data_IF_302111151513
#
_entry.id   IF_302111151513
#
_cell.length_a   1.000
_cell.length_b   1.000
_cell.length_c   1.000
_cell.angle_alpha   90.00
_cell.angle_beta   90.00
_cell.angle_gamma   90.00
#
_symmetry.space_group_name_H-M   'P 1'
#
loop_
_entity.id
_entity.type
_entity.pdbx_description
1 polymer ?
#
# COMPACT_ATOMS: atom_id res chain seq x y z
N UNK A 1 2.23 13.50 -7.86
CA UNK A 1 2.12 14.32 -6.53
C UNK A 1 2.15 15.65 -7.38
N UNK A 2 1.49 16.97 -7.51
CA UNK A 2 1.45 18.22 -8.29
C UNK A 2 2.08 19.02 -7.36
N UNK A 3 2.58 20.36 -7.77
CA UNK A 3 3.42 21.33 -7.02
C UNK A 3 2.62 22.12 -6.03
N UNK A 4 1.05 22.35 -6.60
CA UNK A 4 -0.07 22.81 -6.01
C UNK A 4 -0.06 21.54 -4.27
N UNK A 5 -0.17 20.52 -4.56
CA UNK A 5 -0.83 19.74 -3.76
C UNK A 5 0.87 20.17 -2.44
N UNK A 6 1.97 20.04 -2.81
CA UNK A 6 3.01 20.40 -1.82
C UNK A 6 2.51 21.62 -1.19
N UNK A 7 2.47 22.39 -1.80
CA UNK A 7 2.28 24.01 -1.66
C UNK A 7 1.25 23.80 -0.09
N UNK A 8 -0.04 23.19 -0.83
CA UNK A 8 -1.10 23.02 0.27
C UNK A 8 -0.81 22.28 1.35
N UNK A 9 -0.13 21.17 1.58
CA UNK A 9 0.47 20.47 2.51
C UNK A 9 -0.10 19.04 2.07
N UNK A 10 0.67 17.89 1.73
CA UNK A 10 0.04 16.87 1.68
C UNK A 10 1.37 15.57 2.20
N UNK A 11 1.03 14.60 2.27
CA UNK A 11 1.87 13.16 2.60
C UNK A 11 2.20 12.37 1.84
N UNK A 12 3.03 11.77 1.17
CA UNK A 12 3.36 10.82 0.50
C UNK A 12 3.71 9.96 0.86
N UNK A 13 2.48 8.43 0.65
CA UNK A 13 3.42 7.36 2.00
C UNK A 13 3.66 6.05 0.87
N UNK A 14 4.73 5.33 1.16
CA UNK A 14 5.45 4.70 0.10
C UNK A 14 5.26 3.40 0.66
N UNK A 15 4.54 2.31 -0.12
CA UNK A 15 4.27 0.82 0.36
C UNK A 15 5.25 -0.16 -0.11
N UNK A 16 6.66 -0.04 0.60
CA UNK A 16 7.57 -1.10 -0.28
C UNK A 16 7.25 -2.16 -0.05
N UNK A 17 8.26 -3.26 -0.48
CA UNK A 17 7.98 -4.91 0.19
C UNK A 17 8.95 -4.57 1.51
N UNK A 18 9.96 -3.86 2.30
CA UNK A 18 11.08 -4.38 3.22
C UNK A 18 10.58 -3.00 4.14
N UNK A 19 10.05 -1.83 3.32
CA UNK A 19 9.68 -0.86 4.54
C UNK A 19 8.62 0.35 3.98
N UNK A 20 7.76 1.15 5.07
CA UNK A 20 6.64 2.05 4.27
C UNK A 20 7.57 3.28 4.41
N UNK A 21 7.72 3.91 3.62
CA UNK A 21 8.39 5.49 3.70
C UNK A 21 6.90 6.55 3.78
N UNK A 22 7.37 7.27 4.69
CA UNK A 22 6.60 8.74 4.40
C UNK A 22 7.49 9.80 4.51
N UNK A 23 6.63 10.84 3.45
CA UNK A 23 7.19 11.90 3.05
C UNK A 23 6.21 13.05 3.15
N UNK A 24 6.62 14.12 4.07
CA UNK A 24 5.12 14.90 4.47
C UNK A 24 6.05 16.58 3.79
N UNK A 25 5.15 16.96 2.88
CA UNK A 25 5.83 18.41 2.16
C UNK A 25 4.42 19.58 2.66
N UNK A 26 5.25 20.65 2.76
CA UNK A 26 3.91 22.28 3.39
C UNK A 26 5.03 23.39 2.78
N UNK A 27 4.49 24.16 1.85
CA UNK A 27 4.78 25.35 1.10
C UNK A 27 5.76 24.96 0.04
N UNK A 28 5.51 23.62 -0.72
CA UNK A 28 6.10 23.86 -2.06
C UNK A 28 7.97 22.55 -1.02
N UNK A 29 8.13 22.53 -0.26
CA UNK A 29 9.14 21.71 0.56
C UNK A 29 8.76 20.39 1.46
N UNK A 30 9.75 19.83 1.53
CA UNK A 30 10.16 18.30 2.15
C UNK A 30 10.28 18.91 3.85
N UNK A 31 9.15 19.17 4.60
CA UNK A 31 9.16 19.11 6.11
C UNK A 31 9.66 18.13 6.79
N UNK A 32 9.75 16.69 6.56
CA UNK A 32 9.54 15.51 7.14
C UNK A 32 9.62 14.37 6.65
N UNK A 33 10.81 13.18 6.62
CA UNK A 33 10.82 12.28 6.00
C UNK A 33 10.90 11.34 7.01
N UNK A 34 10.40 10.40 6.89
CA UNK A 34 10.40 8.96 7.83
C UNK A 34 10.07 7.68 7.33
N UNK A 35 10.81 6.71 7.52
CA UNK A 35 10.78 5.43 7.37
C UNK A 35 9.81 4.39 8.48
N UNK A 36 9.07 3.80 8.58
CA UNK A 36 8.59 2.20 9.04
C UNK A 36 9.02 0.79 8.78
N UNK A 37 9.81 0.39 9.43
CA UNK A 37 10.48 -0.72 9.02
C UNK A 37 9.92 -1.68 8.41
N UNK A 38 8.60 -1.90 8.38
CA UNK A 38 7.33 -2.65 7.66
C UNK A 38 7.10 -2.67 6.53
N UNK A 39 7.37 -3.67 5.83
CA UNK A 39 5.90 -3.56 4.30
C UNK A 39 6.08 -4.84 3.73
N UNK A 40 5.31 -4.69 3.06
CA UNK A 40 5.16 -6.10 2.19
C UNK A 40 4.93 -7.15 1.96
N UNK A 41 6.57 -7.59 2.48
CA UNK A 41 6.57 -8.74 3.21
C UNK A 41 6.42 -9.47 4.37
N UNK A 42 5.91 -8.59 5.34
CA UNK A 42 5.58 -8.94 6.41
C UNK A 42 3.98 -9.24 6.46
N UNK A 43 3.09 -9.02 5.35
CA UNK A 43 2.20 -9.56 5.10
C UNK A 43 2.58 -11.26 4.33
N UNK A 44 3.27 -10.85 3.70
CA UNK A 44 3.41 -12.21 2.61
C UNK A 44 4.19 -13.02 4.12
N UNK A 45 4.91 -12.88 4.70
CA UNK A 45 5.03 -13.95 5.95
C UNK A 45 3.74 -14.32 6.73
N UNK A 46 2.95 -13.35 6.79
CA UNK A 46 1.45 -13.88 8.19
C UNK A 46 0.59 -14.50 7.35
N UNK A 47 0.80 -14.62 5.75
CA UNK A 47 -0.28 -15.58 4.90
C UNK A 47 0.70 -16.72 5.20
N UNK A 48 1.63 -17.08 5.18
CA UNK A 48 2.71 -18.49 5.29
C UNK A 48 2.25 -19.45 6.60
N UNK A 49 1.53 -18.58 7.88
CA UNK A 49 1.00 -18.87 8.55
C UNK A 49 -0.18 -19.96 8.10
N UNK A 50 -1.03 -19.81 7.06
CA UNK A 50 -2.01 -20.69 6.38
C UNK A 50 -1.23 -22.05 5.37
N UNK A 51 -0.26 -22.23 6.10
CA UNK A 51 0.59 -23.13 5.09
C UNK A 51 0.63 -23.57 3.54
N UNK A 52 1.08 -22.62 3.50
CA UNK A 52 1.52 -22.15 2.19
C UNK A 52 2.81 -21.75 2.32
N UNK A 53 3.52 -22.56 0.90
CA UNK A 53 5.31 -21.45 0.77
C UNK A 53 5.11 -20.06 0.13
N UNK A 54 6.23 -19.26 0.60
CA UNK A 54 6.62 -17.82 0.63
C UNK A 54 5.56 -17.46 -0.91
N UNK A 55 6.07 -18.07 -1.62
CA UNK A 55 5.79 -17.90 -3.01
C UNK A 55 4.20 -17.88 -3.74
N UNK A 56 3.62 -18.65 -3.14
CA UNK A 56 2.21 -18.96 -3.09
C UNK A 56 1.51 -17.64 -2.16
N UNK A 57 2.22 -17.63 -0.97
CA UNK A 57 1.80 -16.48 -0.14
C UNK A 57 1.59 -14.98 -0.65
N UNK A 58 2.76 -15.05 -1.58
CA UNK A 58 2.94 -13.40 -2.78
C UNK A 58 1.88 -13.91 -3.82
N UNK A 59 1.75 -14.73 -4.07
CA UNK A 59 0.78 -15.02 -5.43
C UNK A 59 -0.63 -14.73 -5.06
N UNK A 60 -1.15 -14.86 -4.08
CA UNK A 60 -2.13 -14.73 -2.79
C UNK A 60 -2.34 -13.71 -2.75
N UNK A 61 -1.44 -12.90 -2.27
CA UNK A 61 -1.43 -11.25 -1.78
C UNK A 61 -1.95 -10.61 -2.82
N UNK A 62 -1.32 -11.05 -3.95
CA UNK A 62 -1.26 -10.25 -5.06
C UNK A 62 -2.62 -10.15 -5.97
N UNK A 63 -3.06 -11.33 -6.00
CA UNK A 63 -4.36 -11.63 -6.47
C UNK A 63 -5.21 -11.43 -6.33
N UNK A 64 -5.48 -11.67 -4.71
CA UNK A 64 -6.74 -11.97 -4.22
C UNK A 64 -7.15 -11.18 -2.25
N UNK A 65 -5.28 -10.35 -2.48
CA UNK A 65 -5.54 -10.05 -1.04
C UNK A 65 -6.31 -8.39 -0.82
N UNK A 66 -6.78 -8.11 -0.10
CA UNK A 66 -7.41 -6.96 0.83
C UNK A 66 -7.17 -6.41 2.18
N UNK A 67 -6.95 -5.30 2.28
CA UNK A 67 -6.94 -4.47 3.45
C UNK A 67 -7.80 -4.31 4.56
N UNK A 68 -8.92 -5.19 3.74
CA UNK A 68 -10.65 -4.78 4.30
C UNK A 68 -11.01 -6.47 4.31
N UNK A 69 -11.07 -6.97 5.23
CA UNK A 69 -11.75 -8.42 4.97
C UNK A 69 -13.13 -8.33 5.24
N UNK A 70 -13.44 -9.03 4.33
CA UNK A 70 -15.20 -9.50 4.32
C UNK A 70 -15.62 -10.80 4.87
N UNK A 71 -15.81 -10.68 5.80
CA UNK A 71 -16.06 -11.87 6.89
C UNK A 71 -17.06 -12.70 6.37
N UNK A 72 -18.27 -11.90 5.59
CA UNK A 72 -19.05 -13.22 5.26
C UNK A 72 -19.20 -13.67 3.91
N UNK A 73 -18.08 -13.47 3.54
CA UNK A 73 -17.44 -13.97 1.77
C UNK A 73 -17.25 -15.47 2.07
N UNK A 74 -18.18 -16.89 2.05
CA UNK A 74 -17.72 -18.03 1.84
C UNK A 74 -16.99 -18.25 0.55
N UNK A 75 -16.59 -17.71 -0.49
CA UNK A 75 -15.05 -17.62 -1.58
C UNK A 75 -14.37 -18.69 -1.01
N UNK A 76 -13.90 -19.58 -1.32
CA UNK A 76 -13.05 -20.17 -1.52
C UNK A 76 -12.05 -20.41 -2.27
N UNK A 77 -10.48 -20.24 -1.92
CA UNK A 77 -9.58 -20.49 -2.84
C UNK A 77 -8.99 -21.85 -2.88
N UNK A 78 -7.84 -22.11 -3.87
CA UNK A 78 -7.53 -23.77 -3.53
C UNK A 78 -6.01 -23.19 -4.06
N UNK A 79 -4.94 -23.84 -3.00
CA UNK A 79 -3.95 -23.63 -2.77
C UNK A 79 -3.04 -24.64 -2.31
N UNK A 80 -1.46 -24.72 -3.09
CA UNK A 80 -0.66 -25.37 -2.74
C UNK A 80 -0.29 -25.85 -1.54
N UNK A 81 0.11 -26.64 -1.23
CA UNK A 81 0.66 -27.48 0.46
C UNK A 81 2.06 -26.80 0.61
N UNK A 82 2.38 -26.60 1.33
CA UNK A 82 4.22 -26.17 1.64
C UNK A 82 4.69 -27.60 1.21
N UNK A 83 4.33 -28.54 1.66
CA UNK A 83 4.76 -29.61 1.87
C UNK A 83 4.54 -30.46 -0.04
N UNK A 84 4.38 -29.59 -1.04
CA UNK A 84 3.78 -29.92 -1.95
C UNK A 84 3.13 -31.40 -2.57
N UNK A 85 2.21 -31.89 -1.64
CA UNK A 85 1.65 -33.02 -1.18
C UNK A 85 0.17 -32.87 -1.61
N UNK A 86 -0.03 -31.66 -2.29
CA UNK A 86 -1.55 -31.32 -2.51
C UNK A 86 -2.18 -29.85 -2.70
N UNK A 87 -2.88 -29.76 -2.91
CA UNK A 87 -4.08 -28.46 -2.92
C UNK A 87 -5.14 -28.74 -1.35
N UNK A 88 -5.62 -27.79 -1.04
CA UNK A 88 -6.06 -26.94 0.12
C UNK A 88 -6.63 -26.16 -0.70
N UNK A 89 -8.32 -26.07 0.14
CA UNK A 89 -9.00 -24.82 -0.04
C UNK A 89 -8.58 -23.99 1.46
N UNK A 90 -8.59 -23.01 1.10
CA UNK A 90 -8.96 -21.81 1.87
C UNK A 90 -9.69 -20.65 2.14
N UNK A 91 -10.47 -20.33 2.82
CA UNK A 91 -11.39 -19.02 2.85
C UNK A 91 -10.85 -17.75 2.49
N UNK A 92 -11.50 -17.22 1.58
CA UNK A 92 -10.89 -15.97 1.24
C UNK A 92 -10.67 -14.60 2.18
N UNK A 93 -12.21 -15.10 3.01
CA UNK A 93 -12.11 -14.46 4.51
C UNK A 93 -10.81 -14.55 5.12
N UNK A 94 -10.41 -15.38 5.65
CA UNK A 94 -9.49 -16.00 6.08
C UNK A 94 -7.69 -15.30 6.18
N UNK A 95 -7.93 -15.73 4.41
CA UNK A 95 -7.10 -14.82 3.42
C UNK A 95 -6.55 -13.39 4.00
N UNK A 96 -7.65 -12.90 4.15
CA UNK A 96 -8.06 -11.26 4.00
C UNK A 96 -8.23 -10.96 5.53
N UNK A 97 -8.50 -11.57 6.05
CA UNK A 97 -8.23 -11.56 7.81
C UNK A 97 -6.93 -11.27 8.37
N UNK A 98 -6.18 -12.01 7.67
CA UNK A 98 -4.87 -12.19 8.29
C UNK A 98 -4.06 -10.69 7.16
N UNK A 99 -4.34 -10.68 6.14
CA UNK A 99 -3.71 -9.22 5.48
C UNK A 99 -4.05 -7.82 6.21
N UNK A 100 -5.55 -7.97 6.78
CA UNK A 100 -5.97 -6.83 7.22
C UNK A 100 -5.41 -6.36 9.02
N UNK A 101 -5.41 -7.72 9.38
CA UNK A 101 -4.35 -7.56 11.06
C UNK A 101 -3.19 -7.08 10.94
N UNK A 102 -2.23 -7.36 9.51
CA UNK A 102 -0.93 -6.49 9.65
C UNK A 102 -0.81 -5.77 8.88
N UNK A 103 -1.76 -5.04 7.91
CA UNK A 103 -2.25 -3.80 7.39
C UNK A 103 -2.57 -2.76 8.87
N UNK A 104 -3.32 -3.06 9.07
CA UNK A 104 -3.54 -2.54 10.65
C UNK A 104 -2.21 -1.77 11.98
N UNK A 105 -1.41 -2.85 11.78
CA UNK A 105 -0.21 -2.84 12.31
C UNK A 105 0.94 -1.18 11.75
N UNK A 106 1.15 -1.74 10.45
CA UNK A 106 1.33 -1.00 9.51
C UNK A 106 0.87 0.77 9.80
N UNK A 107 -0.08 0.49 9.68
CA UNK A 107 -1.00 2.64 10.15
C UNK A 107 -1.20 2.39 10.88
N UNK A 108 -0.84 1.80 11.81
CA UNK A 108 -0.51 2.57 13.42
C UNK A 108 0.86 3.04 13.40
N UNK A 109 1.88 2.58 12.61
CA UNK A 109 2.68 2.93 12.84
C UNK A 109 3.37 3.88 11.59
N UNK A 110 2.63 4.03 10.80
CA UNK A 110 2.52 5.21 10.03
C UNK A 110 1.38 6.22 10.74
N UNK A 111 0.69 6.11 11.33
CA UNK A 111 0.00 7.29 11.81
C UNK A 111 0.74 8.13 13.26
N UNK A 112 1.10 6.87 14.08
CA UNK A 112 2.19 7.26 14.91
C UNK A 112 3.23 8.30 14.58
N UNK A 113 3.78 8.03 12.79
CA UNK A 113 4.84 8.95 12.47
C UNK A 113 4.03 10.08 11.89
N UNK A 114 2.92 10.45 11.20
CA UNK A 114 2.26 11.14 10.69
C UNK A 114 1.91 11.90 12.09
N UNK A 115 1.50 11.69 13.11
CA UNK A 115 1.30 12.65 14.30
C UNK A 115 2.54 13.22 15.41
N UNK A 116 3.13 12.27 15.02
CA UNK A 116 5.08 12.96 15.83
C UNK A 116 5.64 13.69 14.64
N UNK A 117 4.80 14.64 13.44
CA UNK A 117 5.23 15.75 12.76
C UNK A 117 4.65 16.61 12.92
N UNK A 118 3.71 16.84 13.99
CA UNK A 118 2.58 18.07 14.12
C UNK A 118 2.19 18.50 12.71
N UNK A 119 2.18 17.82 11.92
CA UNK A 119 2.24 18.47 10.28
C UNK A 119 0.41 17.80 10.18
N UNK A 120 0.04 17.32 10.53
CA UNK A 120 -0.94 16.03 10.38
C UNK A 120 -2.03 17.33 9.83
N UNK A 121 -2.60 18.56 10.80
CA UNK A 121 -3.63 19.87 10.42
C UNK A 121 -3.44 20.44 8.94
N UNK A 122 -1.90 20.09 8.55
CA UNK A 122 -1.78 21.53 7.23
C UNK A 122 -1.78 20.00 6.19
N UNK A 123 -2.21 19.11 6.50
CA UNK A 123 -2.65 18.26 4.72
C UNK A 123 -3.32 18.70 4.56
N UNK A 124 -3.54 19.68 3.75
CA UNK A 124 -4.92 20.12 3.32
C UNK A 124 -5.00 19.27 1.75
N UNK A 125 -3.84 19.05 1.10
CA UNK A 125 -4.03 17.73 -0.47
C UNK A 125 -4.26 16.68 0.43
N UNK A 126 -4.69 16.25 1.95
CA UNK A 126 -4.80 14.71 2.31
C UNK A 126 -3.57 13.88 1.43
N UNK A 127 -3.51 12.56 1.40
CA UNK A 127 -1.97 11.58 1.50
C UNK A 127 -2.62 10.87 0.36
N UNK A 128 -1.58 10.75 -0.61
CA UNK A 128 -0.70 10.10 -1.45
C UNK A 128 -0.34 8.35 -1.32
N UNK A 129 -0.57 7.69 -1.90
CA UNK A 129 0.07 6.68 -1.71
C UNK A 129 0.47 5.98 -2.97
N UNK A 130 1.76 5.75 -2.70
CA UNK A 130 2.38 4.76 -3.89
C UNK A 130 2.90 3.39 -3.38
N UNK A 131 3.71 2.47 -4.49
CA UNK A 131 4.80 1.59 -4.40
C UNK A 131 3.80 0.50 -4.56
N UNK A 132 4.24 -1.05 -4.37
CA UNK A 132 3.81 -2.11 -4.82
C UNK A 132 2.66 -2.56 -3.68
N UNK A 133 3.12 -2.17 -2.56
CA UNK A 133 2.33 -2.43 -1.33
C UNK A 133 0.58 -1.67 -1.21
N UNK A 134 0.52 -0.20 -2.38
CA UNK A 134 -0.50 0.52 -2.63
C UNK A 134 -1.53 -0.28 -3.08
N UNK A 135 -1.08 -1.03 -4.10
CA UNK A 135 -1.79 -2.19 -4.98
C UNK A 135 -2.71 -3.04 -4.11
N UNK A 136 -2.54 -3.16 -2.90
CA UNK A 136 -3.96 -3.74 -2.22
C UNK A 136 -5.20 -3.07 -1.77
N UNK A 137 -6.19 -4.07 -2.24
CA UNK A 137 -7.63 -3.48 -2.47
C UNK A 137 -7.91 -3.08 -1.13
N UNK A 138 -8.99 -2.06 -1.47
CA UNK A 138 -9.11 -1.35 -0.55
C UNK A 138 -8.42 -0.68 0.51
N UNK A 139 -7.00 -0.50 0.26
CA UNK A 139 -5.97 0.16 0.96
C UNK A 139 -6.20 1.22 1.04
N UNK A 140 -6.72 2.59 0.09
CA UNK A 140 -7.11 3.79 0.18
C UNK A 140 -8.43 4.18 0.97
N UNK A 141 -9.46 3.12 0.85
CA UNK A 141 -10.71 3.74 1.47
C UNK A 141 -10.42 3.39 3.05
N UNK A 142 -9.58 2.71 3.55
CA UNK A 142 -9.51 2.01 5.01
C UNK A 142 -8.67 3.07 5.70
N UNK A 143 -7.76 3.31 4.89
CA UNK A 143 -6.63 4.58 5.15
C UNK A 143 -7.94 5.88 5.87
N UNK A 144 -8.33 6.30 4.62
CA UNK A 144 -8.96 7.28 4.95
C UNK A 144 -10.21 7.69 5.78
N UNK A 145 -10.75 5.97 6.15
CA UNK A 145 -11.57 5.52 7.52
C UNK A 145 -10.65 5.94 8.66
N UNK A 146 -9.51 6.00 8.46
CA UNK A 146 -8.77 5.84 9.58
C UNK A 146 -8.29 6.48 10.26
N UNK A 147 -7.56 7.64 9.00
CA UNK A 147 -6.50 8.65 8.94
C UNK A 147 -7.89 10.30 9.12
N UNK A 148 -9.21 10.23 9.04
CA UNK A 148 -10.09 10.86 8.84
C UNK A 148 -9.38 11.96 7.77
N UNK A 149 -8.83 11.49 6.25
CA UNK A 149 -8.19 12.39 5.24
C UNK A 149 -8.57 11.69 4.10
N UNK A 150 -8.30 12.61 3.12
CA UNK A 150 -8.60 12.09 1.57
C UNK A 150 -7.68 11.59 1.79
N UNK A 151 -7.15 9.87 1.01
CA UNK A 151 -6.25 9.02 0.49
C UNK A 151 -6.73 8.85 -0.71
N UNK A 152 -5.62 9.04 -1.59
CA UNK A 152 -5.69 8.65 -3.16
C UNK A 152 -4.25 8.34 -3.55
N UNK A 153 -4.34 7.16 -4.90
CA UNK A 153 -2.81 6.94 -5.36
C UNK A 153 -2.44 7.93 -5.86
N UNK A 154 -1.03 7.77 -6.48
CA UNK A 154 -0.27 8.79 -6.88
C UNK A 154 -0.54 8.39 -8.81
N UNK A 155 -0.68 9.82 -9.37
CA UNK A 155 -1.03 9.79 -10.57
C UNK A 155 0.41 10.17 -11.83
N UNK A 156 0.10 9.36 -12.40
CA UNK A 156 1.85 10.35 -13.27
C UNK A 156 1.28 11.61 -13.86
N UNK A 157 2.05 12.58 -13.96
CA UNK A 157 1.55 13.65 -15.03
C UNK A 157 1.85 13.59 -16.14
N UNK A 158 0.64 14.28 -16.67
CA UNK A 158 0.31 14.63 -17.89
C UNK A 158 1.83 14.63 -18.53
N UNK A 159 2.20 14.28 -19.74
CA UNK A 159 3.27 14.42 -20.68
C UNK A 159 4.61 14.08 -20.10
N UNK A 160 4.43 13.06 -18.79
CA UNK A 160 5.79 12.26 -18.52
C UNK A 160 6.00 10.57 -19.46
N UNK A 161 4.68 9.98 -20.04
CA UNK A 161 4.69 9.42 -21.02
C UNK A 161 4.59 9.26 -22.33
N UNK A 162 5.70 9.01 -22.74
CA UNK A 162 6.10 9.11 -24.12
C UNK A 162 5.51 8.51 -25.28
N UNK A 163 5.45 7.34 -25.33
CA UNK A 163 5.06 6.12 -25.90
C UNK A 163 4.89 5.06 -24.76
N UNK A 164 4.06 4.11 -24.99
CA UNK A 164 4.17 3.18 -24.37
C UNK A 164 2.80 2.77 -23.57
N UNK A 165 3.02 1.60 -23.05
CA UNK A 165 1.68 1.17 -22.21
C UNK A 165 1.27 2.42 -21.41
N UNK A 166 0.12 3.02 -21.05
CA UNK A 166 -0.28 4.36 -20.02
C UNK A 166 -0.76 2.96 -18.56
N UNK A 167 -1.11 1.81 -19.13
CA UNK A 167 -1.49 1.12 -17.88
C UNK A 167 -1.00 1.07 -16.58
N UNK A 168 0.82 0.32 -17.23
CA UNK A 168 1.85 0.32 -16.67
C UNK A 168 2.55 2.18 -15.99
N UNK A 169 2.27 2.94 -16.70
CA UNK A 169 2.67 4.27 -16.29
C UNK A 169 1.58 4.77 -14.74
N UNK A 170 0.89 4.24 -15.01
CA UNK A 170 -0.48 4.65 -14.06
C UNK A 170 -0.86 4.29 -12.55
N UNK A 171 0.12 2.53 -12.61
CA UNK A 171 0.19 1.85 -11.62
C UNK A 171 1.31 2.58 -10.25
N UNK A 172 0.74 2.31 -9.38
CA UNK A 172 1.36 3.18 -8.28
C UNK A 172 2.47 2.40 -7.88
N UNK A 173 2.90 0.97 -8.24
CA UNK A 173 4.16 0.20 -8.53
C UNK A 173 5.70 0.65 -8.85
N UNK A 174 5.22 1.58 -10.43
CA UNK A 174 5.93 1.96 -11.10
C UNK A 174 6.34 3.89 -10.65
N UNK A 175 5.80 4.34 -9.36
CA UNK A 175 5.53 5.48 -9.76
C UNK A 175 7.06 5.93 -9.35
N UNK A 176 8.33 5.30 -8.89
CA UNK A 176 9.62 5.73 -8.70
C UNK A 176 10.05 5.65 -9.40
N UNK A 177 10.20 4.49 -10.58
CA UNK A 177 11.14 4.34 -11.96
C UNK A 177 10.24 5.41 -12.66
N UNK A 178 9.00 5.88 -12.41
CA UNK A 178 8.77 7.09 -14.11
C UNK A 178 9.29 7.75 -13.13
N UNK A 179 9.38 8.51 -12.32
CA UNK A 179 9.96 9.30 -11.37
C UNK A 179 11.49 9.91 -11.86
N UNK A 180 12.39 8.95 -11.82
CA UNK A 180 13.41 8.71 -11.79
C UNK A 180 13.54 9.04 -13.59
N UNK A 181 12.84 8.62 -14.37
CA UNK A 181 12.85 8.98 -15.73
C UNK A 181 12.47 10.63 -16.23
N UNK A 182 11.65 10.97 -15.41
CA UNK A 182 11.07 12.12 -15.67
C UNK A 182 12.01 13.24 -15.23
N UNK A 183 12.57 14.09 -16.71
CA UNK A 183 13.35 14.82 -16.60
C UNK A 183 12.39 16.22 -16.45
#
# INVERSE_FOLDING_TARGET
MSDNEKDLGCALIGFGAGVTTISVYKGGKLASLSVVPFGGNLITKDITNLRVVESEAERLKITYGSAKADRDNDMTIQVSLADGMGLREIKLAELNGAIEARMDEILENVYARLEATGLMSVLGAGIVITGGGAALKNLPAVMSERLKMEVRYSAVRKGVVASGDLVVASNPEYAVAVGLLAK
#
